data_IF_503809666914
#
_entry.id   IF_503809666914
#
_cell.length_a   1.000
_cell.length_b   1.000
_cell.length_c   1.000
_cell.angle_alpha   90.00
_cell.angle_beta   90.00
_cell.angle_gamma   90.00
#
_symmetry.space_group_name_H-M   'P 1'
#
loop_
_entity.id
_entity.type
_entity.pdbx_description
1 polymer ?
#
# COMPACT_ATOMS: atom_id res chain seq x y z
N UNK A 1 -12.42 11.90 -8.53
CA UNK A 1 -12.70 10.45 -8.26
C UNK A 1 -13.98 9.61 -8.14
N UNK A 2 -14.97 10.89 -8.84
CA UNK A 2 -16.19 10.74 -8.34
C UNK A 2 -17.22 9.45 -9.24
N UNK A 3 -16.17 8.98 -10.14
CA UNK A 3 -17.06 8.04 -11.01
C UNK A 3 -16.14 7.11 -11.74
N UNK A 4 -15.25 6.43 -11.04
CA UNK A 4 -14.18 5.51 -10.91
C UNK A 4 -14.87 3.78 -10.27
N UNK A 5 -14.75 2.80 -11.12
CA UNK A 5 -15.38 1.46 -10.51
C UNK A 5 -14.23 0.96 -9.29
N UNK A 6 -15.43 1.10 -8.33
CA UNK A 6 -14.98 0.60 -6.92
C UNK A 6 -14.53 -0.53 -6.61
N UNK A 7 -13.26 -0.75 -5.65
CA UNK A 7 -13.02 -1.96 -5.44
C UNK A 7 -13.49 -2.81 -3.83
N UNK A 8 -14.19 -3.46 -3.96
CA UNK A 8 -14.44 -4.10 -2.49
C UNK A 8 -13.30 -4.67 -1.57
N UNK A 9 -12.36 -5.49 -1.95
CA UNK A 9 -11.26 -5.72 -1.69
C UNK A 9 -9.74 -4.98 -2.02
N UNK A 10 -8.89 -5.18 -1.34
CA UNK A 10 -7.43 -4.62 -1.61
C UNK A 10 -6.68 -5.41 -2.30
N UNK A 11 -5.51 -4.90 -2.40
CA UNK A 11 -4.53 -6.28 -3.24
C UNK A 11 -4.39 -7.22 -2.93
N UNK A 12 -5.05 -8.22 -3.53
CA UNK A 12 -4.82 -10.10 -3.01
C UNK A 12 -3.32 -10.66 -2.70
N UNK A 13 -3.08 -10.91 -1.98
CA UNK A 13 -2.05 -11.90 -1.52
C UNK A 13 -1.35 -12.28 -2.48
N UNK A 14 -1.83 -13.01 -3.04
CA UNK A 14 -1.45 -13.81 -4.50
C UNK A 14 -1.22 -13.13 -5.17
N UNK A 15 -1.33 -11.31 -5.67
CA UNK A 15 -0.90 -10.53 -6.75
C UNK A 15 0.62 -10.76 -6.87
N UNK A 16 1.07 -10.95 -7.70
CA UNK A 16 2.93 -10.51 -8.12
C UNK A 16 2.86 -9.22 -8.39
N UNK A 17 3.85 -8.41 -8.21
CA UNK A 17 4.16 -7.43 -9.21
C UNK A 17 5.25 -7.87 -9.32
N UNK A 18 5.50 -7.44 -10.89
CA UNK A 18 7.17 -7.57 -11.83
C UNK A 18 7.43 -6.00 -11.81
N UNK A 19 8.91 -6.25 -12.17
CA UNK A 19 9.38 -4.64 -12.65
C UNK A 19 9.36 -4.46 -13.96
N UNK A 20 8.77 -4.97 -14.94
CA UNK A 20 7.43 -4.59 -15.73
C UNK A 20 8.54 -3.42 -17.10
N UNK A 21 9.90 -4.29 -17.20
CA UNK A 21 10.86 -3.64 -17.89
C UNK A 21 10.42 -2.43 -19.15
N UNK A 22 9.55 -3.35 -20.01
CA UNK A 22 8.84 -2.68 -20.48
C UNK A 22 7.72 -1.84 -20.57
N UNK A 23 7.50 -1.82 -19.23
CA UNK A 23 6.45 -0.66 -19.55
C UNK A 23 6.71 0.55 -19.49
N UNK A 24 5.78 1.72 -19.40
CA UNK A 24 5.76 2.94 -19.81
C UNK A 24 5.80 3.85 -18.66
N UNK A 25 7.18 4.27 -18.35
CA UNK A 25 7.58 5.19 -17.00
C UNK A 25 6.42 6.25 -16.63
N UNK A 26 6.19 6.69 -15.22
CA UNK A 26 5.73 7.24 -14.85
C UNK A 26 6.34 8.08 -13.73
N UNK A 27 5.34 9.43 -14.08
CA UNK A 27 6.03 10.48 -13.28
C UNK A 27 6.46 10.57 -11.38
N UNK A 28 7.77 9.59 -11.31
CA UNK A 28 7.89 9.48 -9.86
C UNK A 28 7.39 10.34 -8.61
N UNK A 29 7.53 11.66 -8.75
CA UNK A 29 6.94 12.93 -7.97
C UNK A 29 5.86 12.34 -7.63
N UNK A 30 4.89 12.43 -8.67
CA UNK A 30 3.46 11.88 -8.03
C UNK A 30 2.80 10.64 -7.63
N UNK A 31 3.87 9.61 -7.84
CA UNK A 31 3.88 8.59 -7.40
C UNK A 31 3.88 8.27 -6.41
N UNK A 32 5.57 8.58 -5.85
CA UNK A 32 6.02 8.83 -4.32
C UNK A 32 5.21 9.89 -3.55
N UNK A 33 4.53 10.38 -4.28
CA UNK A 33 3.72 11.38 -3.07
C UNK A 33 2.12 10.50 -2.34
N UNK A 34 1.50 10.06 -3.77
CA UNK A 34 0.61 8.51 -3.11
C UNK A 34 1.05 8.09 -2.62
N UNK A 35 2.18 7.74 -2.54
CA UNK A 35 2.53 6.06 -1.67
C UNK A 35 2.97 6.79 -0.31
N UNK A 36 3.61 8.13 -0.41
CA UNK A 36 3.40 8.65 1.28
C UNK A 36 1.87 8.60 1.76
N UNK A 37 1.16 9.53 1.29
CA UNK A 37 -0.76 9.93 1.56
C UNK A 37 -1.11 8.18 2.05
N UNK A 38 -0.57 6.85 1.57
CA UNK A 38 -0.97 5.69 1.48
C UNK A 38 -0.39 4.80 2.81
N UNK A 39 0.93 5.48 2.88
CA UNK A 39 1.91 5.05 4.40
C UNK A 39 1.26 5.44 5.18
N UNK A 40 1.12 7.26 5.83
CA UNK A 40 0.20 7.37 6.45
C UNK A 40 -0.99 6.57 6.61
N UNK A 41 -1.94 6.64 5.64
CA UNK A 41 -2.90 5.96 6.22
C UNK A 41 -3.00 4.91 6.67
N UNK A 42 -1.56 4.10 6.78
CA UNK A 42 -1.68 2.43 7.45
C UNK A 42 -1.49 2.35 8.92
N UNK A 43 -1.41 3.60 9.73
CA UNK A 43 -1.87 3.79 11.15
C UNK A 43 -2.56 3.63 11.35
N UNK A 44 -3.62 3.94 10.71
CA UNK A 44 -5.34 3.45 11.61
C UNK A 44 -5.98 2.02 10.36
N UNK A 45 -5.26 1.61 9.57
CA UNK A 45 -5.63 1.15 8.44
C UNK A 45 -4.71 -0.14 7.82
N UNK A 46 -4.92 -1.27 9.13
CA UNK A 46 -3.60 -1.86 8.83
C UNK A 46 -3.61 -2.74 7.93
N UNK A 47 -5.37 -3.30 7.32
CA UNK A 47 -5.38 -4.13 6.46
C UNK A 47 -5.31 -3.76 4.90
N UNK A 48 -4.74 -2.49 4.88
CA UNK A 48 -3.89 -2.16 3.53
C UNK A 48 -2.34 -2.37 3.29
N UNK A 49 -1.79 -2.30 5.06
CA UNK A 49 -0.32 -2.34 4.95
C UNK A 49 0.43 -2.77 4.12
N UNK A 50 -0.16 -4.08 4.04
CA UNK A 50 0.55 -5.62 2.57
C UNK A 50 0.27 -5.01 1.56
N UNK A 51 -0.41 -4.42 1.06
CA UNK A 51 -1.04 -3.54 -0.82
C UNK A 51 0.04 -2.63 -0.61
N UNK A 52 -0.23 -1.98 0.45
CA UNK A 52 1.11 -0.53 0.08
C UNK A 52 2.60 -0.90 0.65
N UNK A 53 3.08 -2.37 1.27
CA UNK A 53 4.42 -2.64 1.44
C UNK A 53 4.72 -2.81 0.16
N UNK A 54 3.89 -4.06 -0.77
CA UNK A 54 4.26 -4.46 -1.55
C UNK A 54 4.29 -3.32 -2.96
N UNK A 55 3.71 -2.21 -3.30
CA UNK A 55 3.76 -0.95 -3.95
C UNK A 55 5.73 -0.27 -3.47
N UNK A 56 5.53 -0.35 -2.44
CA UNK A 56 6.94 0.91 -1.65
C UNK A 56 8.28 -0.17 -2.62
N UNK A 57 8.14 -1.08 -2.28
CA UNK A 57 9.24 -2.17 -3.08
C UNK A 57 9.70 -1.62 -4.61
N UNK A 58 8.59 -1.06 -5.27
CA UNK A 58 8.62 -0.37 -6.48
C UNK A 58 9.00 1.03 -6.64
N UNK A 59 9.49 1.67 -5.70
CA UNK A 59 9.77 2.97 -5.47
C UNK A 59 10.71 3.18 -6.85
N UNK A 60 11.71 2.40 -6.90
CA UNK A 60 13.10 2.86 -7.41
C UNK A 60 13.07 3.13 -9.11
N UNK A 61 11.80 2.39 -9.49
CA UNK A 61 12.17 2.28 -11.05
C UNK A 61 10.24 2.13 -11.08
N UNK A 62 9.37 2.50 -11.59
CA UNK A 62 8.19 3.11 -11.43
C UNK A 62 7.52 2.83 -12.65
N UNK A 63 6.45 2.14 -13.10
CA UNK A 63 5.68 1.21 -14.11
C UNK A 63 4.27 1.64 -13.88
N UNK A 64 3.75 1.49 -15.39
CA UNK A 64 2.36 2.06 -15.07
C UNK A 64 1.48 1.11 -14.56
N UNK A 65 2.00 -0.12 -14.57
CA UNK A 65 1.20 -1.56 -13.93
C UNK A 65 1.64 -1.21 -12.64
N UNK A 66 2.86 -1.00 -12.20
CA UNK A 66 2.53 -0.65 -10.81
C UNK A 66 1.44 0.70 -10.09
N UNK A 67 0.99 1.41 -11.20
CA UNK A 67 0.25 2.36 -10.74
C UNK A 67 -1.32 2.22 -10.98
N UNK A 68 -1.80 1.15 -11.83
CA UNK A 68 -3.17 0.42 -11.60
C UNK A 68 -3.10 0.11 -10.37
N UNK A 69 -2.15 -0.57 -9.67
CA UNK A 69 -1.87 -1.42 -8.21
C UNK A 69 -2.25 -0.22 -6.97
N UNK A 70 -1.92 1.02 -7.15
CA UNK A 70 -2.21 2.50 -5.98
C UNK A 70 -3.54 2.96 -6.53
N UNK A 71 -3.52 2.97 -8.07
CA UNK A 71 -5.07 2.87 -8.06
C UNK A 71 -6.78 2.16 -7.58
N UNK A 72 -6.11 0.88 -7.60
CA UNK A 72 -6.87 -0.55 -6.68
C UNK A 72 -7.30 -0.31 -5.25
N UNK A 73 -5.76 0.42 -4.71
CA UNK A 73 -5.95 0.15 -2.91
C UNK A 73 -6.61 1.59 -3.14
N UNK A 74 -6.62 2.86 -3.33
CA UNK A 74 -7.34 4.23 -3.60
C UNK A 74 -8.60 3.79 -4.01
N UNK A 75 -9.03 2.96 -5.01
CA UNK A 75 -10.68 2.39 -4.79
C UNK A 75 -11.16 1.80 -3.61
N UNK A 76 -10.41 1.22 -3.05
CA UNK A 76 -10.44 0.24 -2.29
C UNK A 76 -10.93 0.57 -0.99
N UNK A 77 -9.70 2.51 -0.43
CA UNK A 77 -9.86 3.11 0.93
C UNK A 77 -11.56 3.73 0.07
N UNK A 78 -11.30 4.99 -0.80
CA UNK A 78 -12.87 4.94 -1.10
C UNK A 78 -14.28 4.97 -1.14
N UNK A 79 -14.04 2.90 -1.40
CA UNK A 79 -15.21 1.71 -0.94
C UNK A 79 -15.55 2.24 0.27
N UNK A 80 -14.24 2.47 1.49
CA UNK A 80 -14.66 1.38 2.80
C UNK A 80 -14.15 2.89 3.61
N UNK A 81 -14.51 4.11 3.52
CA UNK A 81 -14.31 5.15 3.92
C UNK A 81 -14.56 5.41 6.06
N UNK A 82 -15.50 4.18 6.23
CA UNK A 82 -15.72 4.16 7.76
C UNK A 82 -14.96 3.02 8.38
N UNK A 83 -14.37 2.11 6.99
CA UNK A 83 -13.44 1.06 8.04
C UNK A 83 -11.64 1.74 8.47
N UNK A 84 -11.47 1.10 9.60
CA UNK A 84 -10.22 1.59 10.26
C UNK A 84 -10.27 1.85 11.69
N UNK A 85 -9.24 1.52 12.42
CA UNK A 85 -8.74 2.50 13.74
C UNK A 85 -8.82 3.63 14.14
N UNK A 86 -9.86 3.80 15.21
CA UNK A 86 -10.18 5.07 15.82
C UNK A 86 -9.73 4.90 17.00
N UNK A 87 -8.70 6.38 17.10
CA UNK A 87 -8.50 6.10 19.04
C UNK A 87 -8.88 7.56 19.43
N UNK A 88 -9.56 7.48 19.95
CA UNK A 88 -10.64 8.69 20.80
C UNK A 88 -9.59 9.03 22.11
N UNK A 89 -9.31 10.52 22.05
CA UNK A 89 -8.43 11.24 22.95
C UNK A 89 -9.27 10.85 24.38
N UNK A 90 -10.47 10.93 24.49
CA UNK A 90 -11.47 10.77 25.88
C UNK A 90 -11.63 9.16 26.29
N UNK A 91 -10.90 8.54 25.76
CA UNK A 91 -11.13 6.99 25.85
C UNK A 91 -9.77 6.25 26.67
N UNK A 92 -9.94 6.36 27.77
CA UNK A 92 -9.04 5.20 28.45
C UNK A 92 -9.20 3.82 28.26
N UNK A 93 -8.24 3.39 27.26
CA UNK A 93 -7.58 2.31 26.91
C UNK A 93 -6.70 1.34 27.04
N UNK A 94 -6.00 0.29 27.14
CA UNK A 94 -4.68 0.11 27.42
C UNK A 94 -4.31 -0.50 25.63
N UNK A 95 -3.66 0.05 25.17
CA UNK A 95 -3.31 -0.66 24.07
C UNK A 95 -1.99 -1.58 24.14
N UNK A 96 -2.86 -2.43 23.32
CA UNK A 96 -2.04 -3.94 23.28
C UNK A 96 -1.78 -4.09 21.81
N UNK A 97 -0.68 -3.98 21.15
CA UNK A 97 -0.71 -4.29 19.63
C UNK A 97 0.65 -5.75 19.65
N UNK A 98 0.22 -6.28 18.56
CA UNK A 98 1.29 -7.54 18.55
C UNK A 98 1.19 -6.87 16.61
N UNK A 99 2.54 -7.39 16.01
CA UNK A 99 3.24 -7.39 14.66
C UNK A 99 3.89 -8.80 14.42
N UNK A 100 3.28 -9.03 13.51
CA UNK A 100 4.04 -9.98 12.70
C UNK A 100 4.36 -9.65 11.14
N UNK A 101 5.54 -10.24 10.77
CA UNK A 101 6.26 -9.55 9.49
C UNK A 101 6.80 -10.87 8.85
N UNK A 102 6.13 -11.27 8.79
CA UNK A 102 6.41 -12.98 7.24
C UNK A 102 6.51 -12.46 6.35
N UNK A 103 7.35 -12.12 5.51
CA UNK A 103 7.34 -11.39 3.89
C UNK A 103 8.49 -12.21 3.44
N UNK A 104 8.82 -13.63 3.68
CA UNK A 104 9.98 -14.74 3.40
C UNK A 104 9.39 -15.26 2.40
N UNK A 105 8.55 -15.38 1.51
CA UNK A 105 8.25 -16.29 0.66
C UNK A 105 8.03 -15.27 -0.84
N UNK A 106 7.89 -13.79 -0.37
CA UNK A 106 7.83 -12.88 -1.95
C UNK A 106 9.19 -13.27 -3.09
N UNK A 107 8.82 -13.88 -4.22
CA UNK A 107 9.82 -14.22 -5.21
C UNK A 107 10.94 -13.22 -5.95
N UNK A 108 10.26 -12.04 -5.80
CA UNK A 108 10.55 -10.87 -7.10
C UNK A 108 12.05 -10.38 -6.31
N UNK A 109 12.07 -10.71 -4.75
CA UNK A 109 13.60 -10.08 -4.46
C UNK A 109 13.37 -10.31 -2.81
N UNK A 110 13.94 -11.34 -2.75
CA UNK A 110 14.70 -11.82 -1.24
C UNK A 110 15.33 -10.95 -0.27
N UNK A 111 14.89 -9.47 -0.51
CA UNK A 111 15.84 -8.28 -0.15
C UNK A 111 15.09 -7.27 1.07
N UNK A 112 15.49 -7.21 1.95
CA UNK A 112 14.69 -6.47 3.09
C UNK A 112 14.86 -4.95 3.01
N UNK A 113 13.84 -4.02 2.72
CA UNK A 113 14.13 -2.90 3.06
C UNK A 113 15.09 -2.26 3.92
N UNK A 114 16.21 -2.08 4.17
CA UNK A 114 17.39 -1.11 4.86
C UNK A 114 17.24 -0.01 4.52
N UNK A 115 16.62 0.97 5.36
CA UNK A 115 16.92 2.46 5.04
C UNK A 115 18.51 2.73 4.25
N UNK A 116 18.97 3.34 3.85
CA UNK A 116 19.78 3.85 3.15
C UNK A 116 19.57 5.35 2.97
N UNK A 117 20.47 6.16 3.92
CA UNK A 117 20.11 7.72 4.38
C UNK A 117 20.73 8.42 3.45
#
# INVERSE_FOLDING_TARGET
MENSKTSKTPISTSTKLDKDEQGKNVDEKLYRSMIGSLLYLTASRPDILFSVCLCVCFQSNLKESHLFSIKRILKYVTYTPTLGLWYSRDSSFDLHAYSDADFGGYKVDRKSTSGSY
#
